data_IF_425424764084
#
_entry.id   IF_425424764084
#
_cell.length_a   1.000
_cell.length_b   1.000
_cell.length_c   1.000
_cell.angle_alpha   90.00
_cell.angle_beta   90.00
_cell.angle_gamma   90.00
#
_symmetry.space_group_name_H-M   'P 1'
#
loop_
_entity.id
_entity.type
_entity.pdbx_description
1 polymer ?
#
# COMPACT_ATOMS: atom_id res chain seq x y z
N UNK A 1 -23.83 23.95 19.52
CA UNK A 1 -22.96 23.18 19.60
C UNK A 1 -21.92 23.81 18.32
N UNK A 2 -20.68 23.92 19.14
CA UNK A 2 -19.79 24.48 18.34
C UNK A 2 -18.59 22.88 17.90
N UNK A 3 -19.36 23.07 16.07
CA UNK A 3 -18.53 21.77 15.47
C UNK A 3 -17.52 22.33 15.08
N UNK A 4 -16.72 23.28 15.14
CA UNK A 4 -15.68 23.65 14.43
C UNK A 4 -14.61 22.50 14.42
N UNK A 5 -14.11 22.22 16.31
CA UNK A 5 -13.15 21.32 15.98
C UNK A 5 -13.76 20.07 16.01
N UNK A 6 -14.78 19.18 16.19
CA UNK A 6 -15.05 18.37 15.14
C UNK A 6 -14.91 17.82 13.62
N UNK A 7 -15.04 19.19 12.73
CA UNK A 7 -14.45 19.43 11.57
C UNK A 7 -13.30 19.51 11.11
N UNK A 8 -12.72 20.21 11.94
CA UNK A 8 -11.07 20.34 11.93
C UNK A 8 -10.39 18.52 12.38
N UNK A 9 -11.11 17.94 13.44
CA UNK A 9 -10.63 16.61 13.24
C UNK A 9 -10.60 15.79 12.41
N UNK A 10 -12.12 15.82 11.47
CA UNK A 10 -12.45 15.39 10.35
C UNK A 10 -11.65 15.26 9.52
N UNK A 11 -11.27 16.45 8.83
CA UNK A 11 -10.09 16.79 8.07
C UNK A 11 -9.14 16.52 7.89
N UNK A 12 -8.41 16.35 8.67
CA UNK A 12 -6.95 15.66 9.31
C UNK A 12 -7.04 14.31 9.30
N UNK A 13 -7.83 13.88 9.81
CA UNK A 13 -7.99 12.22 9.53
C UNK A 13 -8.63 11.84 8.14
N UNK A 14 -9.25 12.55 6.89
CA UNK A 14 -9.21 12.42 5.63
C UNK A 14 -7.81 12.60 4.88
N UNK A 15 -7.02 13.60 5.47
CA UNK A 15 -6.19 14.04 5.15
C UNK A 15 -4.80 12.67 5.36
N UNK A 16 -4.82 12.31 6.78
CA UNK A 16 -4.04 11.10 6.96
C UNK A 16 -4.51 9.80 6.06
N UNK A 17 -5.66 10.06 6.06
CA UNK A 17 -6.29 8.00 5.11
C UNK A 17 -5.87 8.84 3.66
N UNK A 18 -5.68 9.92 2.86
CA UNK A 18 -4.96 9.99 1.27
C UNK A 18 -3.35 10.07 1.49
N UNK A 19 -2.91 10.21 2.35
CA UNK A 19 -1.40 10.07 3.07
C UNK A 19 -1.14 8.71 2.58
N UNK A 20 -2.32 8.25 3.62
CA UNK A 20 -1.79 6.47 3.62
C UNK A 20 -2.18 5.36 2.72
N UNK A 21 -3.40 6.19 1.83
CA UNK A 21 -3.22 5.81 0.77
C UNK A 21 -2.38 5.77 -0.54
N UNK A 22 -1.98 7.25 -0.36
CA UNK A 22 -0.47 7.13 -1.51
C UNK A 22 0.48 6.41 -1.17
N UNK A 23 1.12 6.31 0.08
CA UNK A 23 2.37 5.50 0.62
C UNK A 23 2.10 4.21 0.67
N UNK A 24 0.94 3.85 0.55
CA UNK A 24 0.20 2.20 0.18
C UNK A 24 0.62 1.97 -1.37
N UNK A 25 0.02 3.07 -2.05
CA UNK A 25 0.10 2.89 -3.70
C UNK A 25 1.65 2.66 -3.86
N UNK A 26 3.00 3.38 -3.44
CA UNK A 26 3.69 3.54 -3.68
C UNK A 26 4.65 2.42 -3.33
N UNK A 27 4.38 1.56 -2.02
CA UNK A 27 5.03 0.33 -1.87
C UNK A 27 4.55 -0.56 -2.48
N UNK A 28 2.98 -0.76 -3.18
CA UNK A 28 2.40 -1.43 -4.27
C UNK A 28 3.53 -1.27 -5.86
N UNK A 29 4.02 -0.11 -5.99
CA UNK A 29 4.45 0.05 -7.33
C UNK A 29 6.05 -0.67 -7.19
N UNK A 30 6.41 -0.30 -6.22
CA UNK A 30 7.87 -1.29 -6.39
C UNK A 30 7.62 -2.65 -5.73
N UNK A 31 6.67 -3.28 -5.02
CA UNK A 31 6.54 -4.29 -5.55
C UNK A 31 6.08 -4.98 -6.92
N UNK A 32 5.17 -4.09 -7.62
CA UNK A 32 5.42 -4.72 -9.55
C UNK A 32 6.82 -4.61 -10.00
N UNK A 33 7.42 -3.80 -9.75
CA UNK A 33 8.93 -3.95 -10.48
C UNK A 33 10.13 -5.04 -9.83
N UNK A 34 9.48 -5.27 -8.27
CA UNK A 34 10.21 -6.87 -8.06
C UNK A 34 9.70 -7.65 -8.32
N UNK A 35 8.13 -7.86 -8.63
CA UNK A 35 7.58 -9.16 -9.69
C UNK A 35 8.25 -9.10 -10.95
N UNK A 36 8.27 -8.24 -11.83
CA UNK A 36 8.79 -8.10 -12.89
C UNK A 36 9.97 -8.93 -13.13
N UNK A 37 11.30 -8.87 -12.14
CA UNK A 37 12.79 -9.44 -12.10
C UNK A 37 12.93 -10.46 -10.84
N UNK A 38 11.73 -11.01 -10.44
CA UNK A 38 11.80 -12.05 -9.52
C UNK A 38 10.78 -12.98 -9.69
N UNK A 39 10.81 -14.43 -8.86
CA UNK A 39 9.75 -15.14 -8.35
C UNK A 39 9.22 -14.65 -7.13
N UNK A 40 7.36 -14.65 -7.38
CA UNK A 40 6.46 -14.31 -6.13
C UNK A 40 6.81 -14.55 -4.40
N UNK A 41 7.64 -15.92 -4.22
CA UNK A 41 8.01 -16.32 -3.11
C UNK A 41 9.12 -15.21 -2.64
N UNK A 42 9.99 -14.87 -3.48
CA UNK A 42 11.74 -14.18 -3.48
C UNK A 42 11.08 -12.87 -2.39
N UNK A 43 10.20 -12.24 -3.75
CA UNK A 43 9.84 -11.15 -3.43
C UNK A 43 9.19 -10.72 -2.50
N UNK A 44 7.78 -11.89 -2.03
CA UNK A 44 7.36 -11.85 -0.38
C UNK A 44 8.55 -12.20 1.02
N UNK A 45 9.51 -12.31 0.48
CA UNK A 45 10.66 -12.40 1.47
C UNK A 45 11.53 -11.56 1.91
N UNK A 46 11.80 -10.64 0.51
CA UNK A 46 12.09 -9.40 0.27
C UNK A 46 11.63 -8.23 0.96
N UNK A 47 9.96 -8.51 0.89
CA UNK A 47 9.25 -7.22 1.10
C UNK A 47 8.90 -7.24 2.17
N UNK A 48 9.15 -9.09 3.04
CA UNK A 48 8.73 -9.16 4.66
C UNK A 48 10.24 -8.67 5.43
N UNK A 49 11.23 -8.87 4.57
CA UNK A 49 12.62 -8.41 5.86
C UNK A 49 12.82 -6.73 5.81
N UNK A 50 12.54 -6.07 4.63
CA UNK A 50 11.98 -4.80 4.49
C UNK A 50 11.25 -3.77 5.51
N UNK A 51 10.01 -4.83 5.32
CA UNK A 51 9.18 -3.81 5.56
C UNK A 51 8.76 -4.36 7.23
N UNK A 52 9.32 -5.44 8.22
CA UNK A 52 8.84 -6.37 9.10
C UNK A 52 7.65 -6.57 9.10
N UNK A 53 6.48 -6.82 7.83
CA UNK A 53 5.50 -6.91 7.93
C UNK A 53 4.95 -8.59 8.41
N UNK A 54 4.02 -8.51 8.49
CA UNK A 54 2.94 -10.11 8.89
C UNK A 54 3.19 -10.85 7.48
N UNK A 55 3.51 -11.89 7.15
CA UNK A 55 3.03 -12.47 5.86
C UNK A 55 1.99 -12.61 5.30
N UNK A 56 1.03 -12.60 6.41
CA UNK A 56 -0.39 -12.21 5.75
C UNK A 56 -0.52 -10.97 4.88
N UNK A 57 -0.10 -9.91 5.66
CA UNK A 57 -0.47 -8.45 5.34
C UNK A 57 0.69 -8.27 3.56
N UNK A 58 1.75 -9.12 3.72
CA UNK A 58 2.96 -8.74 2.62
C UNK A 58 1.53 -9.78 1.46
N UNK A 59 1.04 -11.02 1.63
CA UNK A 59 0.27 -11.61 0.64
C UNK A 59 -1.13 -10.22 -0.02
N UNK A 60 -1.46 -9.75 0.65
CA UNK A 60 -2.78 -8.81 0.47
C UNK A 60 -1.84 -7.81 0.01
N UNK A 61 -0.43 -7.22 -0.07
CA UNK A 61 0.40 -6.27 -0.92
C UNK A 61 0.28 -6.36 -2.27
N UNK A 62 1.05 -7.94 -2.55
CA UNK A 62 2.04 -8.89 -3.55
C UNK A 62 0.38 -8.80 -4.52
N UNK A 63 -0.77 -9.07 -3.95
CA UNK A 63 -2.00 -9.45 -4.60
C UNK A 63 -2.86 -7.86 -4.98
N UNK A 64 -2.81 -6.91 -3.99
CA UNK A 64 -2.84 -5.44 -4.72
C UNK A 64 -2.51 -5.29 -5.86
N UNK A 65 -0.59 -5.53 -6.00
CA UNK A 65 0.18 -5.19 -6.71
C UNK A 65 -0.37 -5.45 -7.82
N UNK A 66 -0.10 -7.05 -8.44
CA UNK A 66 -0.84 -7.51 -9.26
C UNK A 66 -2.25 -6.88 -9.83
N UNK A 67 -3.36 -6.85 -9.08
CA UNK A 67 -4.42 -5.69 -9.66
C UNK A 67 -3.91 -4.29 -10.24
N UNK A 68 -3.18 -3.53 -9.40
CA UNK A 68 -2.70 -2.70 -10.17
C UNK A 68 -1.93 -2.62 -11.27
N UNK A 69 -0.88 -3.28 -11.49
CA UNK A 69 -0.19 -4.00 -12.96
C UNK A 69 -0.96 -4.37 -13.83
N UNK A 70 -2.06 -4.83 -13.86
CA UNK A 70 -3.06 -5.35 -14.80
C UNK A 70 -4.36 -4.17 -15.18
N UNK A 71 -4.65 -3.04 -14.32
CA UNK A 71 -5.27 -1.93 -14.11
C UNK A 71 -4.69 -0.40 -14.93
N UNK A 72 -3.39 -0.35 -14.64
CA UNK A 72 -2.28 0.24 -15.70
C UNK A 72 -1.70 -0.07 -16.96
N UNK A 73 -2.20 -1.47 -17.82
CA UNK A 73 -2.09 -1.88 -19.09
C UNK A 73 -3.42 -1.95 -19.72
N UNK A 74 -4.13 -1.09 -19.34
CA UNK A 74 -5.45 -1.15 -19.97
C UNK A 74 -5.95 0.53 -20.72
#
# INVERSE_FOLDING_TARGET
MDTAKLELAVQRYRDAEKALDAAAADVRAEIVILLESGSEREVQAQVGQVTGWPPRQIRLLVKAARKQARAGRR
#
